data_IF_242781710427
#
_entry.id   IF_242781710427
#
_cell.length_a   1.000
_cell.length_b   1.000
_cell.length_c   1.000
_cell.angle_alpha   90.00
_cell.angle_beta   90.00
_cell.angle_gamma   90.00
#
_symmetry.space_group_name_H-M   'P 1'
#
loop_
_entity.id
_entity.type
_entity.pdbx_description
1 polymer ?
#
# COMPACT_ATOMS: atom_id res chain seq x y z
N UNK A 1 -17.05 11.53 11.94
CA UNK A 1 -16.28 12.39 11.26
C UNK A 1 -17.07 12.29 9.71
N UNK A 2 -17.69 13.60 8.96
CA UNK A 2 -18.77 13.23 8.37
C UNK A 2 -17.77 13.20 6.88
N UNK A 3 -16.58 14.11 6.65
CA UNK A 3 -15.64 13.45 5.35
C UNK A 3 -14.76 13.53 5.63
N UNK A 4 -13.25 12.30 4.85
CA UNK A 4 -12.27 12.26 5.00
C UNK A 4 -12.22 11.76 3.28
N UNK A 5 -12.42 12.92 2.75
CA UNK A 5 -12.35 12.28 1.01
C UNK A 5 -13.44 11.70 0.62
N UNK A 6 -14.64 11.81 0.63
CA UNK A 6 -15.96 11.20 -0.27
C UNK A 6 -15.66 12.43 -1.54
N UNK A 7 -15.58 11.37 -2.44
CA UNK A 7 -16.26 12.03 -3.56
C UNK A 7 -17.16 13.00 -4.32
N UNK A 8 -18.06 12.83 -3.72
CA UNK A 8 -19.26 13.65 -4.03
C UNK A 8 -18.90 15.16 -3.52
N UNK A 9 -18.35 15.16 -2.74
CA UNK A 9 -17.19 16.35 -1.87
C UNK A 9 -15.88 17.22 -2.80
N UNK A 10 -15.56 16.76 -3.96
CA UNK A 10 -13.96 17.20 -4.45
C UNK A 10 -14.34 18.50 -4.77
N UNK A 11 -13.81 18.98 -4.40
CA UNK A 11 -13.26 20.53 -5.09
C UNK A 11 -13.84 21.22 -6.19
N UNK A 12 -14.46 22.57 -5.96
CA UNK A 12 -15.28 23.14 -7.28
C UNK A 12 -14.38 23.38 -8.41
N UNK A 13 -12.66 23.21 -8.50
CA UNK A 13 -11.80 23.11 -9.53
C UNK A 13 -11.50 22.01 -10.32
N UNK A 14 -12.03 20.46 -9.39
CA UNK A 14 -11.81 19.78 -10.65
C UNK A 14 -13.35 19.63 -11.07
N UNK A 15 -13.14 18.83 -11.76
CA UNK A 15 -14.02 18.25 -13.06
C UNK A 15 -15.01 17.82 -12.38
N UNK A 16 -16.18 17.23 -12.71
CA UNK A 16 -17.34 16.44 -12.35
C UNK A 16 -16.77 14.97 -11.58
N UNK A 17 -17.04 15.08 -10.29
CA UNK A 17 -16.62 14.16 -9.37
C UNK A 17 -17.01 12.51 -10.19
N UNK A 18 -17.94 12.33 -11.23
CA UNK A 18 -17.93 11.42 -11.47
C UNK A 18 -17.02 10.77 -12.44
N UNK A 19 -16.62 11.76 -13.41
CA UNK A 19 -15.40 11.78 -14.44
C UNK A 19 -14.35 11.59 -13.28
N UNK A 20 -14.27 12.19 -12.93
CA UNK A 20 -12.66 11.83 -11.58
C UNK A 20 -12.98 10.77 -11.22
N UNK A 21 -13.59 10.23 -10.82
CA UNK A 21 -13.79 8.85 -9.85
C UNK A 21 -14.06 7.97 -11.09
N UNK A 22 -13.97 8.05 -12.31
CA UNK A 22 -13.80 6.91 -13.46
C UNK A 22 -12.46 7.04 -13.83
N UNK A 23 -11.95 8.26 -14.36
CA UNK A 23 -10.57 7.92 -14.32
C UNK A 23 -9.38 7.57 -13.61
N UNK A 24 -9.63 7.92 -12.36
CA UNK A 24 -8.94 7.19 -11.41
C UNK A 24 -9.45 5.50 -10.72
N UNK A 25 -10.41 5.40 -11.43
CA UNK A 25 -11.01 3.47 -11.49
C UNK A 25 -10.35 3.18 -12.33
N UNK A 26 -10.25 3.29 -13.38
CA UNK A 26 -9.45 3.22 -14.77
C UNK A 26 -8.17 3.10 -14.38
N UNK A 27 -7.54 4.14 -13.97
CA UNK A 27 -5.90 4.09 -14.08
C UNK A 27 -5.60 2.96 -12.79
N UNK A 28 -6.00 2.63 -11.66
CA UNK A 28 -6.00 1.67 -10.45
C UNK A 28 -6.40 0.41 -10.89
N UNK A 29 -7.41 0.00 -11.84
CA UNK A 29 -7.60 -1.20 -12.68
C UNK A 29 -5.99 -1.79 -13.73
N UNK A 30 -5.98 -0.42 -14.32
CA UNK A 30 -4.72 -0.71 -15.13
C UNK A 30 -3.50 -0.65 -14.40
N UNK A 31 -2.84 -0.64 -13.21
CA UNK A 31 -2.13 -0.66 -12.63
C UNK A 31 -0.80 0.75 -12.48
N UNK A 32 -0.86 1.59 -13.26
CA UNK A 32 -0.70 2.99 -13.92
C UNK A 32 0.02 3.68 -12.28
N UNK A 33 -0.95 3.40 -10.98
CA UNK A 33 -0.94 3.83 -10.30
C UNK A 33 0.62 3.42 -9.53
N UNK A 34 0.53 1.74 -9.48
CA UNK A 34 2.10 1.26 -9.28
C UNK A 34 3.25 1.32 -9.94
N UNK A 35 3.16 2.12 -10.61
CA UNK A 35 4.29 2.19 -12.15
C UNK A 35 4.85 3.35 -11.52
N UNK A 36 3.93 5.03 -11.56
CA UNK A 36 3.85 5.82 -11.04
C UNK A 36 4.82 6.05 -9.70
N UNK A 37 4.51 5.03 -8.96
CA UNK A 37 4.43 5.27 -7.35
C UNK A 37 6.46 4.64 -7.48
N UNK A 38 6.45 4.21 -8.44
CA UNK A 38 7.90 2.91 -7.89
C UNK A 38 8.82 3.68 -8.99
N UNK A 39 8.01 4.53 -9.79
CA UNK A 39 9.16 5.25 -10.75
C UNK A 39 9.40 6.83 -9.39
N UNK A 40 8.70 7.02 -8.88
CA UNK A 40 8.94 7.92 -8.03
C UNK A 40 9.84 7.58 -6.83
N UNK A 41 9.37 6.24 -6.20
CA UNK A 41 10.59 6.16 -5.20
C UNK A 41 11.66 5.22 -5.84
N UNK A 42 11.76 5.17 -6.85
CA UNK A 42 13.73 5.04 -7.90
C UNK A 42 14.52 6.47 -7.77
N UNK A 43 13.34 7.67 -8.18
CA UNK A 43 14.08 8.53 -8.26
C UNK A 43 14.16 9.15 -7.11
N UNK A 44 13.38 9.66 -5.89
CA UNK A 44 13.73 10.00 -4.57
C UNK A 44 14.90 9.56 -4.19
N UNK A 45 15.26 8.06 -4.41
CA UNK A 45 16.40 7.33 -3.63
C UNK A 45 17.70 7.82 -4.63
N UNK A 46 17.23 8.00 -6.08
CA UNK A 46 18.75 8.58 -6.99
C UNK A 46 19.17 9.69 -6.26
N UNK A 47 18.15 10.86 -6.11
CA UNK A 47 17.87 12.13 -5.53
C UNK A 47 18.54 12.52 -4.25
N UNK A 48 18.51 11.56 -3.28
CA UNK A 48 19.43 10.99 -1.99
C UNK A 48 20.75 10.50 -1.85
N UNK A 49 21.30 10.25 -3.12
CA UNK A 49 22.07 9.37 -3.26
C UNK A 49 22.71 8.02 -3.06
N UNK A 50 21.33 7.29 -2.72
CA UNK A 50 20.85 5.75 -2.62
C UNK A 50 20.37 4.83 -4.09
N UNK A 51 21.07 3.79 -4.44
CA UNK A 51 20.66 2.63 -5.02
C UNK A 51 19.73 3.02 -5.36
N UNK A 52 18.82 3.04 -6.69
CA UNK A 52 17.39 2.73 -7.04
C UNK A 52 16.66 1.65 -6.70
N UNK A 53 17.25 0.36 -6.42
CA UNK A 53 16.91 -0.81 -5.72
C UNK A 53 17.69 -0.50 -4.18
N UNK A 54 16.49 -0.52 -3.09
CA UNK A 54 16.76 -0.95 -1.84
C UNK A 54 17.52 -2.09 -1.23
N UNK A 55 18.41 -2.04 -0.76
CA UNK A 55 19.01 -3.24 -0.08
C UNK A 55 18.34 -3.95 1.35
N UNK A 56 17.87 -2.73 2.29
CA UNK A 56 17.03 -3.51 2.99
C UNK A 56 15.61 -2.78 3.27
N UNK A 57 14.52 -3.86 3.54
CA UNK A 57 12.72 -3.96 3.69
C UNK A 57 12.44 -3.43 5.16
N UNK A 58 12.28 -2.84 5.79
CA UNK A 58 11.74 -2.93 6.98
C UNK A 58 9.86 -2.95 6.94
N UNK A 59 9.61 -4.50 7.64
CA UNK A 59 8.26 -4.87 7.63
C UNK A 59 7.48 -4.51 8.54
N UNK A 60 6.34 -3.47 8.65
CA UNK A 60 5.23 -3.59 10.03
C UNK A 60 4.04 -3.74 9.76
N UNK A 61 2.97 -4.31 10.61
CA UNK A 61 1.71 -4.58 10.26
C UNK A 61 0.78 -3.74 11.24
N UNK A 62 -0.31 -3.49 10.61
CA UNK A 62 -1.60 -2.67 11.16
C UNK A 62 -2.58 -2.78 10.85
N UNK A 63 -3.43 -3.07 12.09
CA UNK A 63 -4.42 -3.17 12.22
C UNK A 63 -5.66 -2.64 12.10
N UNK A 64 -6.66 -1.91 11.51
CA UNK A 64 -7.12 -0.87 11.32
C UNK A 64 -9.11 -1.54 11.25
N UNK A 65 -9.67 -0.39 12.58
CA UNK A 65 -11.02 -0.68 12.40
C UNK A 65 -11.89 0.13 10.85
N UNK A 66 -12.97 -1.07 10.66
CA UNK A 66 -13.49 -0.47 9.24
C UNK A 66 -15.07 -0.68 9.29
N UNK A 67 -15.53 0.32 8.71
CA UNK A 67 -16.84 0.61 8.18
C UNK A 67 -18.06 -0.14 7.05
N UNK A 68 -16.67 -0.32 6.13
CA UNK A 68 -16.62 -0.17 4.78
C UNK A 68 -16.51 -1.87 4.38
N UNK A 69 -17.81 -2.13 3.22
CA UNK A 69 -17.83 -3.37 2.73
C UNK A 69 -16.89 -3.85 2.26
N UNK A 70 -16.69 -5.38 2.55
CA UNK A 70 -15.74 -6.17 1.74
C UNK A 70 -15.20 -6.89 2.77
N UNK A 71 -13.87 -7.42 2.80
CA UNK A 71 -13.00 -8.54 3.27
C UNK A 71 -12.67 -8.05 4.72
N UNK A 72 -13.09 -8.54 5.93
CA UNK A 72 -12.92 -8.35 6.76
C UNK A 72 -13.10 -9.36 8.31
N UNK A 73 -12.04 -8.77 9.55
CA UNK A 73 -12.08 -10.08 10.38
C UNK A 73 -11.39 -9.33 11.60
N UNK A 74 -11.10 -10.30 12.42
CA UNK A 74 -11.30 -10.18 13.88
C UNK A 74 -9.38 -10.25 14.21
N UNK A 75 -8.56 -9.33 14.46
CA UNK A 75 -7.30 -9.40 15.04
C UNK A 75 -7.95 -9.79 16.82
N UNK A 76 -7.10 -10.81 17.10
CA UNK A 76 -7.08 -11.21 18.52
C UNK A 76 -6.41 -10.56 19.18
N UNK A 77 -5.48 -10.46 18.57
CA UNK A 77 -4.09 -9.91 19.41
C UNK A 77 -4.71 -8.18 19.37
N UNK A 78 -5.16 -7.59 18.94
CA UNK A 78 -4.96 -6.30 18.98
C UNK A 78 -7.00 -5.89 19.66
N UNK A 79 -7.44 -6.92 19.09
CA UNK A 79 -8.89 -7.31 19.71
C UNK A 79 -9.81 -6.10 18.34
N UNK A 80 -9.06 -5.74 17.72
CA UNK A 80 -9.83 -5.25 15.99
C UNK A 80 -10.27 -6.39 15.14
N UNK A 81 -11.88 -5.21 14.87
CA UNK A 81 -12.43 -6.03 14.60
C UNK A 81 -12.39 -4.87 12.64
N UNK A 82 -11.40 -5.40 11.73
CA UNK A 82 -11.17 -4.42 10.47
C UNK A 82 -10.61 -5.35 9.44
N UNK A 83 -9.79 -4.54 8.89
CA UNK A 83 -8.52 -4.95 8.55
C UNK A 83 -7.28 -4.66 8.44
N UNK A 84 -6.14 -5.70 8.26
CA UNK A 84 -5.27 -5.36 8.51
C UNK A 84 -4.23 -4.95 7.38
N UNK A 85 -3.25 -4.15 7.83
CA UNK A 85 -2.17 -3.74 6.50
C UNK A 85 -0.72 -4.16 6.82
N UNK A 86 -0.24 -4.96 5.84
CA UNK A 86 1.60 -4.73 6.06
C UNK A 86 1.96 -4.10 5.06
N UNK A 87 3.28 -3.38 5.29
CA UNK A 87 3.85 -2.60 4.68
C UNK A 87 5.57 -2.72 4.45
N UNK A 88 6.13 -2.67 3.47
CA UNK A 88 7.15 -3.05 3.71
C UNK A 88 8.09 -1.76 3.34
N UNK A 89 8.52 -0.54 4.01
CA UNK A 89 9.60 0.62 3.86
C UNK A 89 11.04 0.48 3.80
N UNK A 90 11.47 1.12 2.88
CA UNK A 90 13.44 0.78 3.06
C UNK A 90 14.07 1.79 4.09
N UNK A 91 15.16 1.86 3.97
CA UNK A 91 15.80 2.59 5.03
C UNK A 91 15.72 4.13 4.87
N UNK A 92 15.07 4.71 3.75
CA UNK A 92 14.98 5.98 4.09
C UNK A 92 13.10 6.05 4.14
N UNK A 93 12.53 5.88 4.94
CA UNK A 93 11.08 5.35 4.48
C UNK A 93 10.03 5.40 4.00
N UNK A 94 10.76 5.15 2.58
CA UNK A 94 9.88 4.87 1.44
C UNK A 94 8.77 3.77 1.34
N UNK A 95 7.53 3.72 1.27
CA UNK A 95 6.92 2.28 1.08
C UNK A 95 7.56 1.62 -0.52
N UNK A 96 7.81 0.35 -0.12
CA UNK A 96 8.03 -0.03 -1.39
C UNK A 96 7.45 -1.74 -1.75
N UNK A 97 6.52 -1.86 -0.94
CA UNK A 97 5.47 -2.89 -0.79
C UNK A 97 4.15 -2.56 0.09
N UNK A 98 3.17 -2.89 -0.48
CA UNK A 98 1.85 -3.18 0.70
C UNK A 98 1.02 -3.88 0.60
N UNK A 99 0.64 -4.47 0.73
CA UNK A 99 -1.01 -5.15 0.89
C UNK A 99 -1.72 -5.37 2.40
N UNK A 100 -3.24 -5.45 2.14
CA UNK A 100 -4.21 -5.23 3.12
C UNK A 100 -4.76 -6.33 2.90
N UNK A 101 -5.80 -6.88 4.06
CA UNK A 101 -6.38 -8.06 3.79
C UNK A 101 -7.14 -7.87 5.40
N UNK A 102 -7.93 -8.99 5.26
CA UNK A 102 -9.05 -9.42 6.53
C UNK A 102 -7.75 -9.27 7.53
N UNK A 103 -8.19 -8.75 8.86
CA UNK A 103 -7.68 -8.56 10.26
C UNK A 103 -7.61 -10.01 10.60
N UNK A 104 -8.30 -10.94 10.32
CA UNK A 104 -8.10 -12.25 11.20
C UNK A 104 -6.76 -13.37 10.21
N UNK A 105 -5.88 -12.32 9.34
CA UNK A 105 -4.67 -13.12 9.00
C UNK A 105 -3.39 -12.55 9.80
N UNK A 106 -2.62 -13.72 9.76
CA UNK A 106 -2.07 -13.92 10.73
C UNK A 106 -0.20 -12.85 9.66
N UNK A 107 0.68 -12.40 10.79
CA UNK A 107 1.67 -11.70 9.97
C UNK A 107 2.46 -12.92 9.22
N UNK A 108 2.59 -14.34 9.54
CA UNK A 108 3.60 -15.08 8.66
C UNK A 108 2.59 -15.52 7.48
N UNK A 109 2.07 -15.49 6.93
CA UNK A 109 0.58 -15.53 6.17
C UNK A 109 0.91 -14.84 4.57
N UNK A 110 0.87 -13.43 5.39
CA UNK A 110 0.82 -11.96 4.47
C UNK A 110 2.26 -11.90 3.88
N UNK A 111 3.56 -11.99 5.10
CA UNK A 111 4.72 -11.65 5.03
C UNK A 111 5.14 -12.30 3.52
N UNK A 112 4.73 -13.82 3.20
CA UNK A 112 5.01 -14.45 1.74
C UNK A 112 4.84 -13.79 0.73
N UNK A 113 3.58 -13.04 0.59
CA UNK A 113 3.07 -12.59 -0.34
C UNK A 113 3.48 -11.02 -0.53
N UNK A 114 3.57 -10.44 0.16
CA UNK A 114 4.76 -9.04 0.68
C UNK A 114 5.73 -9.43 -0.26
N UNK A 115 6.52 -10.37 0.26
CA UNK A 115 7.92 -10.68 0.07
C UNK A 115 7.54 -11.51 -1.90
N UNK A 116 7.00 -11.79 -2.16
CA UNK A 116 6.86 -12.22 -3.49
C UNK A 116 6.85 -10.80 -4.24
N UNK A 117 6.08 -9.94 -3.94
CA UNK A 117 5.67 -8.85 -4.98
C UNK A 117 6.90 -8.00 -4.90
N UNK A 118 7.66 -8.05 -3.76
CA UNK A 118 8.77 -7.08 -3.11
C UNK A 118 9.85 -7.85 -4.55
N UNK A 119 10.09 -8.82 -4.56
CA UNK A 119 10.87 -9.93 -5.05
C UNK A 119 10.97 -9.66 -7.09
N UNK A 120 9.28 -9.86 -6.92
CA UNK A 120 9.12 -9.42 -8.26
C UNK A 120 9.62 -7.93 -9.16
N UNK A 121 9.28 -6.97 -7.90
CA UNK A 121 9.77 -5.45 -8.21
C UNK A 121 10.98 -5.26 -8.50
N UNK A 122 11.88 -5.72 -7.57
CA UNK A 122 13.46 -5.05 -7.31
C UNK A 122 14.60 -6.04 -7.22
N UNK A 123 14.21 -7.54 -7.81
CA UNK A 123 14.96 -8.66 -7.88
C UNK A 123 16.12 -8.73 -6.93
N UNK A 124 15.67 -8.72 -5.34
CA UNK A 124 16.54 -9.18 -4.61
C UNK A 124 16.82 -10.58 -4.67
N UNK A 125 18.85 -10.54 -4.38
CA UNK A 125 19.45 -12.14 -4.45
C UNK A 125 19.15 -12.62 -2.93
N UNK A 126 18.66 -11.94 -1.79
CA UNK A 126 18.70 -12.30 -0.34
C UNK A 126 17.31 -11.87 0.58
N UNK A 127 16.63 -12.61 0.80
CA UNK A 127 16.17 -11.84 2.16
C UNK A 127 16.32 -12.66 3.53
N UNK A 128 16.31 -11.93 4.56
CA UNK A 128 16.93 -12.07 5.86
C UNK A 128 15.29 -11.83 6.59
N UNK A 129 15.08 -12.52 6.97
CA UNK A 129 13.65 -12.65 8.53
C UNK A 129 14.52 -12.66 9.65
#
# INVERSE_FOLDING_TARGET
MRTGCQWRQLPKDFPPWKTVYSCNSRLKKSGIWQEIHDFLVKKVREMIGKNKTPSVGIIDSQSVKTTQKGSRGYDAGKKIKGRKRHIIVDTVGLVIAAEVHSASIQDRDSALNLFAKLNAKFNFTKSFC
#
